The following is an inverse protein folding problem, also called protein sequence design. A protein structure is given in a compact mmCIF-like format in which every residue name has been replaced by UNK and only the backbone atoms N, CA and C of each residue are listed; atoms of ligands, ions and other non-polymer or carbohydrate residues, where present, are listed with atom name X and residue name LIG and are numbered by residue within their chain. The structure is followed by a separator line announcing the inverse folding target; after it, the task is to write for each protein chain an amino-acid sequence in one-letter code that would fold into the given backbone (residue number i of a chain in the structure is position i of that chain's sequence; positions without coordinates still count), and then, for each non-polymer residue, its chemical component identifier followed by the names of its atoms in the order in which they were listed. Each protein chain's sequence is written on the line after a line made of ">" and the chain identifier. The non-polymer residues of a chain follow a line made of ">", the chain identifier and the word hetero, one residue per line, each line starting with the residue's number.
data_IF_728584156079
#
_entry.id   IF_728584156079
#
_cell.length_a   1.000
_cell.length_b   1.000
_cell.length_c   1.000
_cell.angle_alpha   90.00
_cell.angle_beta   90.00
_cell.angle_gamma   90.00
#
_symmetry.space_group_name_H-M   'P 1'
#
loop_
_entity.id
_entity.type
_entity.pdbx_description
1 polymer ?
#
# COMPACT_ATOMS: atom_id res chain seq x y z
N UNK A 1 36.21 -8.60 -23.80
CA UNK A 1 35.20 -8.13 -23.18
C UNK A 1 34.19 -8.56 -22.05
N UNK A 2 34.99 -9.93 -21.34
CA UNK A 2 34.10 -10.41 -20.54
C UNK A 2 34.15 -10.64 -19.24
N UNK A 3 35.42 -10.16 -18.77
CA UNK A 3 36.02 -9.64 -17.00
C UNK A 3 35.04 -8.52 -16.40
N UNK A 4 33.88 -7.58 -16.79
CA UNK A 4 33.57 -6.47 -16.69
C UNK A 4 32.35 -7.01 -16.57
N UNK A 5 31.78 -7.67 -17.30
CA UNK A 5 30.14 -8.44 -16.52
C UNK A 5 30.75 -9.40 -15.31
N UNK A 6 31.16 -9.97 -15.15
CA UNK A 6 31.92 -10.79 -14.18
C UNK A 6 32.31 -10.01 -12.59
N UNK A 7 32.95 -8.60 -12.91
CA UNK A 7 32.90 -7.05 -12.00
C UNK A 7 31.74 -6.68 -11.36
N UNK A 8 31.09 -6.54 -12.80
CA UNK A 8 29.18 -5.86 -12.39
C UNK A 8 28.44 -6.98 -11.84
N UNK A 9 28.71 -8.24 -11.64
CA UNK A 9 27.68 -9.42 -10.85
C UNK A 9 28.53 -9.38 -9.31
N UNK A 10 29.67 -9.48 -9.33
CA UNK A 10 30.27 -9.44 -7.89
C UNK A 10 29.52 -8.46 -7.20
N UNK A 11 29.35 -7.03 -8.22
CA UNK A 11 29.10 -5.63 -7.03
C UNK A 11 27.46 -5.69 -6.75
N UNK A 12 27.03 -6.42 -7.55
CA UNK A 12 25.43 -6.59 -7.52
C UNK A 12 25.19 -7.48 -6.03
N UNK A 13 25.50 -8.66 -5.98
CA UNK A 13 25.98 -9.71 -4.98
C UNK A 13 25.58 -8.94 -3.44
N UNK A 14 27.19 -8.34 -3.51
CA UNK A 14 27.60 -7.62 -2.17
C UNK A 14 26.23 -6.90 -1.65
N UNK A 15 26.02 -5.80 -2.77
CA UNK A 15 25.16 -5.17 -2.13
C UNK A 15 23.86 -5.39 -2.00
N UNK A 16 23.40 -6.83 -2.39
CA UNK A 16 21.90 -7.31 -1.88
C UNK A 16 22.30 -8.38 -0.47
N UNK A 17 23.52 -8.80 -0.37
CA UNK A 17 23.75 -9.27 1.25
C UNK A 17 23.50 -8.38 2.23
N UNK A 18 24.06 -6.86 1.92
CA UNK A 18 23.96 -5.95 2.86
C UNK A 18 22.73 -5.49 3.27
N UNK A 19 21.23 -5.67 1.86
CA UNK A 19 20.28 -5.46 2.34
C UNK A 19 19.40 -6.51 3.52
N UNK A 20 19.91 -7.63 3.04
CA UNK A 20 19.59 -8.98 3.85
C UNK A 20 19.69 -8.43 5.33
N UNK A 21 20.69 -8.63 5.45
CA UNK A 21 21.48 -8.13 6.57
C UNK A 21 20.72 -7.23 7.83
N UNK A 22 20.52 -5.70 7.08
CA UNK A 22 19.94 -4.88 7.69
C UNK A 22 18.31 -5.07 7.75
N UNK A 23 17.76 -5.97 7.14
CA UNK A 23 16.18 -6.53 7.32
C UNK A 23 16.19 -6.98 8.78
N UNK A 24 16.88 -7.90 8.66
CA UNK A 24 17.15 -8.99 10.03
C UNK A 24 17.11 -8.50 11.11
N UNK A 25 18.59 -7.54 11.63
CA UNK A 25 18.64 -6.90 12.26
C UNK A 25 18.02 -6.00 12.61
N UNK A 26 16.41 -5.47 12.42
CA UNK A 26 15.59 -4.66 12.21
C UNK A 26 14.54 -5.30 13.65
N UNK A 27 14.48 -6.96 13.18
CA UNK A 27 13.19 -7.35 13.75
C UNK A 27 13.55 -8.41 15.09
N UNK A 28 14.53 -8.12 15.95
CA UNK A 28 14.74 -8.54 16.93
C UNK A 28 13.98 -7.87 18.10
N UNK A 29 13.05 -8.74 19.09
CA UNK A 29 12.43 -8.48 19.96
C UNK A 29 12.83 -8.42 20.92
N UNK A 30 13.16 -6.91 21.72
CA UNK A 30 13.81 -6.53 23.15
C UNK A 30 12.96 -7.33 24.00
N UNK A 31 12.88 -8.37 24.73
CA UNK A 31 11.93 -8.88 25.92
C UNK A 31 12.97 -9.61 26.69
N UNK A 32 13.43 -8.73 27.61
CA UNK A 32 14.17 -8.92 29.14
C UNK A 32 13.67 -9.88 29.64
N UNK A 33 13.92 -11.37 29.63
CA UNK A 33 13.60 -12.19 31.17
C UNK A 33 14.11 -11.65 32.49
N UNK A 34 13.01 -10.97 33.25
CA UNK A 34 13.19 -11.20 34.57
C UNK A 34 12.29 -11.99 35.36
N UNK A 35 12.62 -13.08 35.38
CA UNK A 35 11.61 -14.09 36.58
C UNK A 35 12.51 -13.92 37.98
N UNK A 36 11.21 -14.37 39.24
CA UNK A 36 11.94 -14.50 40.36
C UNK A 36 11.71 -12.98 41.20
N UNK A 37 10.79 -13.05 42.26
CA UNK A 37 10.22 -13.79 43.36
C UNK A 37 9.97 -13.38 44.98
N UNK A 38 8.46 -13.02 45.06
CA UNK A 38 8.28 -13.16 46.19
C UNK A 38 6.73 -12.76 46.82
N UNK A 39 5.67 -13.55 47.03
CA UNK A 39 5.09 -13.51 48.14
C UNK A 39 4.23 -12.54 49.15
N UNK A 40 3.01 -12.93 49.01
CA UNK A 40 2.25 -13.12 50.06
C UNK A 40 0.78 -11.88 50.51
N UNK A 41 -0.26 -12.28 50.65
CA UNK A 41 -1.29 -12.08 51.68
C UNK A 41 -2.17 -10.42 51.48
N UNK A 42 -3.15 -10.79 50.96
CA UNK A 42 -4.43 -10.23 51.50
C UNK A 42 -4.85 -8.91 50.38
N UNK A 43 -6.20 -8.87 49.90
CA UNK A 43 -7.11 -8.19 50.02
C UNK A 43 -7.80 -8.25 48.83
N UNK A 44 -9.26 -7.79 48.85
CA UNK A 44 -10.60 -7.76 47.58
C UNK A 44 -10.09 -6.71 46.71
N UNK A 45 -10.58 -7.29 45.81
CA UNK A 45 -11.28 -6.14 44.54
C UNK A 45 -10.86 -6.98 43.06
N UNK A 46 -11.85 -7.31 42.28
CA UNK A 46 -11.69 -7.15 40.76
C UNK A 46 -10.55 -7.46 39.94
N UNK A 47 -10.63 -8.59 39.87
CA UNK A 47 -9.76 -9.60 38.66
C UNK A 47 -10.48 -8.68 37.23
N UNK A 48 -9.91 -7.34 36.83
CA UNK A 48 -9.87 -6.33 35.63
C UNK A 48 -8.82 -7.76 34.54
N UNK A 49 -9.37 -8.85 33.88
CA UNK A 49 -8.79 -9.51 32.68
C UNK A 49 -7.75 -8.45 32.05
N UNK A 50 -6.69 -9.16 32.05
CA UNK A 50 -5.72 -8.52 31.08
C UNK A 50 -6.30 -8.02 29.29
N UNK A 51 -6.54 -7.15 29.16
CA UNK A 51 -6.93 -6.82 27.84
C UNK A 51 -5.83 -7.36 26.69
N UNK A 52 -5.86 -8.35 26.25
CA UNK A 52 -5.04 -8.82 25.21
C UNK A 52 -4.97 -7.59 24.52
N UNK A 53 -4.33 -6.41 24.41
CA UNK A 53 -4.29 -5.87 23.32
C UNK A 53 -3.75 -6.98 22.07
N UNK A 54 -4.91 -7.30 21.02
CA UNK A 54 -4.84 -8.06 19.50
C UNK A 54 -3.82 -6.79 18.86
N UNK A 55 -2.95 -7.46 18.48
CA UNK A 55 -1.69 -6.85 17.62
C UNK A 55 -2.72 -6.88 16.41
N UNK A 56 -3.37 -6.13 16.28
CA UNK A 56 -3.88 -5.77 14.71
C UNK A 56 -3.14 -5.35 14.20
N UNK A 57 -2.09 -6.35 13.09
CA UNK A 57 -1.77 -5.67 12.14
C UNK A 57 -2.52 -4.95 11.05
N UNK A 58 -2.42 -3.62 11.15
CA UNK A 58 -3.15 -2.91 10.47
C UNK A 58 -2.36 -2.89 8.99
N UNK A 59 -3.53 -4.14 8.03
CA UNK A 59 -3.44 -4.01 6.44
C UNK A 59 -3.42 -2.59 6.18
N UNK A 60 -2.01 -3.05 5.17
CA UNK A 60 -1.54 -1.81 4.68
C UNK A 60 -2.02 -1.33 3.22
N UNK A 61 -2.66 -0.12 2.31
CA UNK A 61 -2.79 -0.53 1.17
C UNK A 61 -2.15 -1.21 0.47
N UNK A 62 -0.95 -1.22 0.15
CA UNK A 62 -0.16 -2.43 -0.83
C UNK A 62 -0.46 -3.78 -0.55
N UNK A 63 -1.26 -4.29 0.67
CA UNK A 63 -1.30 -5.43 0.88
C UNK A 63 -2.75 -5.55 0.66
N UNK A 64 -3.80 -4.35 0.42
CA UNK A 64 -4.96 -4.71 -0.09
C UNK A 64 -5.32 -4.72 -1.45
N UNK A 65 -4.24 -4.00 -1.94
CA UNK A 65 -3.74 -3.86 -3.48
C UNK A 65 -3.18 -4.96 -4.22
N UNK A 66 -2.31 -5.94 -3.40
CA UNK A 66 -1.68 -7.00 -3.96
C UNK A 66 -2.32 -7.62 -4.93
N UNK A 67 -3.67 -8.31 -4.38
CA UNK A 67 -4.34 -9.24 -5.65
C UNK A 67 -3.97 -8.85 -6.97
N UNK A 68 -4.13 -7.23 -7.60
CA UNK A 68 -4.28 -6.26 -8.49
C UNK A 68 -2.84 -6.33 -9.20
N UNK A 69 -1.68 -6.58 -8.59
CA UNK A 69 -0.12 -6.28 -9.13
C UNK A 69 -0.15 -6.89 -9.94
N UNK A 70 -0.24 -8.29 -10.30
CA UNK A 70 -0.29 -8.76 -11.55
C UNK A 70 -0.89 -8.61 -12.75
N UNK A 71 -2.24 -7.82 -12.41
CA UNK A 71 -3.01 -7.29 -13.37
C UNK A 71 -2.26 -5.90 -14.05
N UNK A 72 -2.18 -5.28 -12.94
CA UNK A 72 -1.42 -4.08 -13.38
C UNK A 72 0.16 -4.30 -13.82
N UNK A 73 1.21 -5.59 -13.91
CA UNK A 73 2.01 -5.61 -14.33
C UNK A 73 1.91 -5.97 -15.72
N UNK A 74 1.10 -7.02 -15.89
CA UNK A 74 0.40 -7.65 -17.30
C UNK A 74 0.05 -6.52 -18.50
N UNK A 75 -0.49 -5.63 -17.69
CA UNK A 75 -0.67 -4.89 -18.50
C UNK A 75 -0.51 -3.12 -18.57
N UNK A 76 0.57 -2.85 -18.28
CA UNK A 76 1.79 -1.87 -18.13
C UNK A 76 1.46 -0.81 -19.59
N UNK A 77 1.56 -1.39 -20.35
CA UNK A 77 1.28 -0.56 -21.45
C UNK A 77 -0.75 -0.20 -22.13
N UNK A 78 -1.40 -0.62 -21.06
CA UNK A 78 -2.50 -0.62 -21.40
C UNK A 78 -3.13 0.36 -19.97
N UNK A 79 -2.69 0.10 -18.98
CA UNK A 79 -2.92 1.18 -17.64
C UNK A 79 -2.19 2.11 -17.39
N UNK A 80 -2.76 3.29 -17.20
CA UNK A 80 -2.22 4.78 -16.98
C UNK A 80 -1.59 4.51 -15.83
N UNK A 81 -1.74 4.38 -14.91
CA UNK A 81 -0.65 3.82 -13.33
C UNK A 81 -0.43 2.86 -13.14
N UNK A 82 0.91 2.58 -12.99
CA UNK A 82 2.08 1.55 -12.45
C UNK A 82 1.11 1.11 -10.85
N UNK A 83 1.99 -0.02 -10.09
CA UNK A 83 0.87 -0.69 -9.19
C UNK A 83 1.68 0.55 -7.95
N UNK A 84 2.67 0.80 -7.95
CA UNK A 84 3.25 1.78 -6.87
C UNK A 84 2.39 2.72 -6.72
N UNK A 85 2.31 3.49 -7.72
CA UNK A 85 1.00 4.71 -8.29
C UNK A 85 0.16 4.39 -7.98
N UNK A 86 -0.80 3.24 -8.27
CA UNK A 86 -2.23 2.70 -7.52
C UNK A 86 -2.26 2.98 -6.29
N UNK A 87 -0.85 2.78 -5.72
CA UNK A 87 -0.58 2.08 -4.02
C UNK A 87 -0.97 3.78 -3.97
N UNK A 88 0.03 4.80 -4.13
CA UNK A 88 -0.35 5.72 -3.51
C UNK A 88 -1.45 6.51 -3.94
N UNK A 89 -2.03 6.80 -4.95
CA UNK A 89 -2.95 7.14 -5.76
C UNK A 89 -4.28 6.71 -4.58
N UNK A 90 -4.23 5.73 -4.10
CA UNK A 90 -5.40 4.97 -3.65
C UNK A 90 -4.80 4.93 -1.84
N UNK A 91 -3.81 5.29 -1.36
CA UNK A 91 -3.35 6.23 -0.24
C UNK A 91 -4.29 6.54 0.34
N UNK A 92 -4.08 7.07 1.88
CA UNK A 92 -4.57 7.80 2.56
C UNK A 92 -4.13 8.88 2.42
N UNK A 93 -2.69 9.09 1.94
CA UNK A 93 -1.68 10.70 2.04
C UNK A 93 -1.34 10.78 0.79
N UNK A 94 -2.35 11.02 -0.21
CA UNK A 94 -2.84 11.46 -1.44
C UNK A 94 -2.80 12.95 -2.14
N UNK A 95 -3.18 13.44 -0.84
CA UNK A 95 -2.26 14.98 -0.54
C UNK A 95 -3.28 16.13 -0.84
N UNK A 96 -3.83 15.52 -2.47
CA UNK A 96 -4.28 16.71 -3.14
C UNK A 96 -6.15 16.40 -2.58
N UNK A 97 -6.29 17.65 -2.57
CA UNK A 97 -8.36 17.57 -2.19
C UNK A 97 -9.46 17.85 -3.31
N UNK A 98 -8.64 17.96 -4.42
CA UNK A 98 -9.25 17.88 -6.05
C UNK A 98 -8.51 16.32 -6.64
N UNK A 99 -9.59 16.09 -7.33
CA UNK A 99 -9.68 14.50 -7.68
C UNK A 99 -8.59 14.74 -8.84
N UNK A 100 -8.80 15.97 -9.86
CA UNK A 100 -8.18 15.84 -11.51
C UNK A 100 -6.70 16.52 -10.90
N UNK A 101 -6.55 17.13 -10.13
CA UNK A 101 -5.02 17.82 -9.33
C UNK A 101 -4.37 16.39 -9.20
N UNK A 102 -5.14 15.72 -8.47
CA UNK A 102 -4.46 14.21 -8.28
C UNK A 102 -4.12 13.41 -9.42
N UNK A 103 -5.49 13.09 -10.40
CA UNK A 103 -5.19 12.60 -11.52
C UNK A 103 -3.55 13.18 -12.23
N UNK A 104 -3.63 14.23 -12.33
CA UNK A 104 -2.69 15.50 -13.36
C UNK A 104 -1.29 15.03 -12.32
N UNK A 105 -1.05 14.65 -11.55
CA UNK A 105 0.28 14.63 -10.84
C UNK A 105 0.56 13.03 -11.06
N UNK A 106 -0.17 12.20 -11.80
CA UNK A 106 0.33 10.81 -11.92
C UNK A 106 0.10 10.71 -13.69
N UNK A 107 -0.89 11.38 -13.81
CA UNK A 107 -1.20 10.76 -15.37
C UNK A 107 -1.91 12.10 -16.00
N UNK A 108 -2.03 12.38 -17.64
CA UNK A 108 -3.34 13.14 -18.44
C UNK A 108 -4.46 12.48 -18.84
N UNK A 109 -4.30 11.17 -18.31
CA UNK A 109 -5.48 10.61 -19.09
C UNK A 109 -6.31 10.01 -17.92
N UNK A 110 -7.16 10.80 -17.55
CA UNK A 110 -8.11 10.77 -16.43
C UNK A 110 -9.34 9.70 -17.25
N UNK A 111 -9.44 8.86 -18.36
CA UNK A 111 -10.41 7.86 -18.78
C UNK A 111 -9.72 6.72 -18.45
N UNK A 112 -8.51 6.45 -18.73
CA UNK A 112 -7.87 5.51 -18.91
C UNK A 112 -7.55 5.02 -17.07
N UNK A 113 -7.56 5.92 -16.52
CA UNK A 113 -7.38 5.99 -14.79
C UNK A 113 -9.09 5.44 -14.01
N UNK A 114 -10.49 5.99 -14.80
CA UNK A 114 -11.55 5.56 -14.69
C UNK A 114 -11.47 3.63 -15.21
N UNK A 115 -10.98 3.47 -16.32
CA UNK A 115 -10.90 2.44 -16.69
C UNK A 115 -10.52 1.28 -15.76
N UNK A 116 -9.02 1.68 -15.39
CA UNK A 116 -7.82 0.71 -14.93
C UNK A 116 -8.79 0.32 -13.32
N UNK A 117 -9.32 1.48 -12.69
CA UNK A 117 -9.79 1.31 -11.58
C UNK A 117 -12.05 0.47 -11.66
N UNK A 118 -12.14 0.31 -13.27
CA UNK A 118 -12.58 -0.70 -13.37
C UNK A 118 -12.49 -2.20 -13.61
N UNK A 119 -10.81 -2.65 -13.79
CA UNK A 119 -10.53 -3.71 -13.50
C UNK A 119 -9.81 -4.31 -12.62
N UNK A 120 -9.28 -3.04 -11.64
CA UNK A 120 -9.17 -3.28 -10.66
C UNK A 120 -9.92 -3.83 -9.49
N UNK A 121 -11.25 -3.25 -9.77
CA UNK A 121 -12.22 -3.69 -8.49
C UNK A 121 -12.87 -4.95 -8.45
N UNK A 122 -12.47 -5.31 -10.18
CA UNK A 122 -12.88 -6.95 -10.37
C UNK A 122 -11.77 -7.77 -9.56
N UNK A 123 -11.47 -7.02 -9.31
CA UNK A 123 -10.05 -8.49 -8.50
C UNK A 123 -9.75 -8.16 -7.31
N UNK A 124 -10.26 -6.53 -6.42
CA UNK A 124 -10.15 -6.52 -5.19
C UNK A 124 -10.85 -7.40 -4.74
N UNK A 125 -10.83 -8.50 -3.21
CA UNK A 125 -11.28 -9.07 -2.34
C UNK A 125 -12.11 -8.15 -1.34
N UNK A 126 -11.57 -7.52 -0.76
CA UNK A 126 -11.46 -6.67 0.44
C UNK A 126 -12.53 -5.49 0.21
N UNK A 127 -13.64 -5.50 0.83
CA UNK A 127 -14.53 -4.86 0.95
C UNK A 127 -14.40 -3.44 0.77
N UNK A 128 -13.82 -3.05 1.66
CA UNK A 128 -13.35 -1.30 2.06
C UNK A 128 -12.39 -0.93 1.26
N UNK A 129 -12.19 -1.48 0.57
CA UNK A 129 -10.84 -1.28 -0.89
C UNK A 129 -11.59 -1.03 -2.07
N UNK A 130 -12.90 -2.06 -2.31
CA UNK A 130 -13.31 -2.11 -3.26
C UNK A 130 -14.36 -0.81 -3.41
N UNK A 131 -14.75 -0.48 -2.13
CA UNK A 131 -15.43 0.88 -1.89
C UNK A 131 -15.12 1.76 -2.01
N UNK A 132 -13.96 2.57 -1.79
CA UNK A 132 -12.84 2.96 -2.32
C UNK A 132 -12.46 3.43 -3.71
N UNK A 133 -12.15 2.57 -3.91
CA UNK A 133 -11.88 2.31 -5.51
C UNK A 133 -13.43 2.80 -6.05
N UNK A 134 -14.65 2.15 -5.86
CA UNK A 134 -15.82 2.86 -6.52
C UNK A 134 -16.09 4.46 -6.20
N UNK A 135 -15.75 4.46 -5.19
CA UNK A 135 -16.17 6.31 -4.66
C UNK A 135 -15.23 7.06 -5.50
N UNK A 136 -13.84 6.81 -5.84
CA UNK A 136 -12.82 7.05 -6.52
C UNK A 136 -13.13 7.28 -8.24
N UNK A 137 -13.61 6.09 -8.42
CA UNK A 137 -14.24 6.24 -10.05
C UNK A 137 -15.07 7.11 -10.06
N UNK A 138 -16.43 7.63 -9.20
CA UNK A 138 -17.50 8.24 -9.17
C UNK A 138 -16.97 9.70 -8.88
N UNK A 139 -16.12 9.92 -8.54
CA UNK A 139 -15.37 11.41 -8.30
C UNK A 139 -14.66 11.60 -9.70
N UNK A 140 -13.99 10.93 -10.19
CA UNK A 140 -13.35 11.33 -11.40
C UNK A 140 -14.19 11.44 -12.67
N UNK A 141 -15.34 10.49 -12.95
CA UNK A 141 -16.02 10.49 -14.06
C UNK A 141 -17.20 11.81 -13.45
N UNK A 142 -17.57 12.37 -12.15
CA UNK A 142 -18.10 13.31 -12.17
C UNK A 142 -17.26 14.83 -12.90
N UNK A 143 -16.13 14.85 -12.14
CA UNK A 143 -15.08 15.88 -12.37
C UNK A 143 -14.73 16.13 -14.02
N UNK A 144 -14.64 15.06 -14.58
CA UNK A 144 -14.73 14.91 -16.39
C UNK A 144 -15.77 15.51 -16.89
N UNK A 145 -16.99 15.21 -16.20
CA UNK A 145 -18.46 15.85 -16.91
C UNK A 145 -18.63 17.28 -16.47
N UNK A 146 -18.02 17.78 -15.56
CA UNK A 146 -18.28 18.90 -15.14
C UNK A 146 -17.11 19.65 -15.74
N UNK A 147 -16.25 19.40 -16.24
CA UNK A 147 -14.78 19.83 -16.63
C UNK A 147 -15.19 19.92 -18.12
N UNK A 148 -15.37 18.92 -18.96
CA UNK A 148 -15.90 18.63 -20.27
C UNK A 148 -17.31 19.43 -20.09
N UNK A 149 -18.06 19.42 -19.75
CA UNK A 149 -19.46 20.44 -20.10
C UNK A 149 -18.87 22.12 -19.94
N UNK A 150 -17.61 22.25 -19.57
CA UNK A 150 -17.34 23.89 -19.73
C UNK A 150 -16.21 24.39 -20.80
N UNK A 151 -15.76 23.14 -21.27
CA UNK A 151 -15.40 22.94 -22.80
C UNK A 151 -15.77 23.09 -23.75
N UNK A 152 -17.05 23.32 -23.86
CA UNK A 152 -18.17 23.27 -24.95
C UNK A 152 -19.14 24.36 -24.74
N UNK A 153 -18.82 26.09 -24.39
CA UNK A 153 -19.33 27.01 -23.85
C UNK A 153 -18.76 27.88 -24.15
#
# INVERSE_FOLDING_TARGET
>A
MTVQITLFLMQMKKNFLSLTILLSLKLAPEFDHTALSKASASGDGQTKKPTTSDFTESLTMSDLLLPTKRLIIGNRYVFSLGFDQMVDFMGPDSGEKDILDLIDKYTKDAEGVVSQLCEVYKVLDHKSIKHKCKKTQRRIKKAIHVYGALDLG
#
